data_IF_396037485559
#
_entry.id   IF_396037485559
#
_cell.length_a   1.000
_cell.length_b   1.000
_cell.length_c   1.000
_cell.angle_alpha   90.00
_cell.angle_beta   90.00
_cell.angle_gamma   90.00
#
_symmetry.space_group_name_H-M   'P 1'
#
loop_
_entity.id
_entity.type
_entity.pdbx_description
1 polymer ?
#
# COMPACT_ATOMS: atom_id res chain seq x y z
N UNK A 1 -60.05 -20.41 -22.48
CA UNK A 1 -58.79 -21.61 -22.63
C UNK A 1 -58.69 -21.32 -23.94
N UNK A 2 -57.51 -20.73 -24.08
CA UNK A 2 -56.99 -20.86 -25.36
C UNK A 2 -55.37 -20.82 -25.51
N UNK A 3 -54.90 -21.86 -25.66
CA UNK A 3 -53.07 -21.90 -25.74
C UNK A 3 -52.30 -21.44 -26.22
N UNK A 4 -50.93 -21.10 -25.19
CA UNK A 4 -49.39 -20.38 -25.88
C UNK A 4 -49.46 -20.80 -26.71
N UNK A 5 -48.47 -20.35 -28.00
CA UNK A 5 -47.06 -20.65 -28.58
C UNK A 5 -46.17 -19.71 -28.14
N UNK A 6 -45.26 -20.51 -28.30
CA UNK A 6 -43.73 -19.51 -28.23
C UNK A 6 -43.76 -18.58 -29.77
N UNK A 7 -43.52 -17.53 -29.67
CA UNK A 7 -42.55 -16.65 -30.20
C UNK A 7 -41.01 -16.68 -30.19
N UNK A 8 -40.21 -17.44 -30.64
CA UNK A 8 -38.81 -17.26 -30.43
C UNK A 8 -37.93 -16.78 -31.50
N UNK A 9 -37.54 -15.38 -32.07
CA UNK A 9 -36.48 -14.71 -32.88
C UNK A 9 -35.24 -15.89 -32.53
N UNK A 10 -35.14 -16.16 -33.74
CA UNK A 10 -33.52 -17.33 -33.62
C UNK A 10 -32.19 -15.96 -34.08
N UNK A 11 -31.05 -16.82 -32.63
CA UNK A 11 -29.64 -16.69 -33.64
C UNK A 11 -29.98 -16.51 -34.96
N UNK A 12 -29.15 -15.52 -35.16
CA UNK A 12 -28.14 -15.52 -36.48
C UNK A 12 -27.41 -14.14 -36.82
N UNK A 13 -26.46 -13.66 -37.19
CA UNK A 13 -25.50 -13.34 -37.82
C UNK A 13 -24.90 -12.03 -37.78
N UNK A 14 -24.21 -11.41 -37.20
CA UNK A 14 -23.24 -10.22 -37.19
C UNK A 14 -21.49 -10.44 -36.49
N UNK A 15 -20.59 -11.49 -37.04
CA UNK A 15 -19.41 -11.47 -36.61
C UNK A 15 -18.39 -11.22 -38.29
N UNK A 16 -17.68 -9.79 -37.37
CA UNK A 16 -17.28 -9.27 -38.69
C UNK A 16 -16.10 -7.77 -37.18
N UNK A 17 -15.60 -8.10 -36.40
CA UNK A 17 -14.46 -7.91 -37.48
C UNK A 17 -13.62 -6.48 -37.46
N UNK A 18 -13.33 -6.47 -35.47
CA UNK A 18 -12.17 -5.77 -35.61
C UNK A 18 -11.09 -5.86 -35.79
N UNK A 19 -10.10 -6.20 -36.61
CA UNK A 19 -8.70 -6.85 -36.65
C UNK A 19 -7.67 -5.92 -36.63
N UNK A 20 -7.32 -5.24 -34.93
CA UNK A 20 -5.54 -4.68 -35.12
C UNK A 20 -4.62 -5.37 -34.25
N UNK A 21 -3.63 -5.65 -35.46
CA UNK A 21 -2.53 -6.38 -34.84
C UNK A 21 -1.86 -6.89 -33.75
N UNK A 22 -1.45 -7.95 -34.38
CA UNK A 22 -0.47 -9.30 -33.92
C UNK A 22 1.18 -8.55 -34.74
N UNK A 23 1.99 -7.67 -33.81
CA UNK A 23 3.11 -7.30 -33.91
C UNK A 23 3.88 -8.43 -33.54
N UNK A 24 4.25 -9.44 -34.48
CA UNK A 24 5.44 -10.54 -34.34
C UNK A 24 6.99 -9.82 -34.26
N UNK A 25 7.20 -10.31 -33.27
CA UNK A 25 8.38 -10.21 -32.65
C UNK A 25 9.65 -9.27 -33.58
N UNK A 26 10.58 -8.10 -33.05
CA UNK A 26 11.74 -7.75 -33.22
C UNK A 26 12.29 -7.95 -31.62
N UNK A 27 13.14 -8.99 -31.42
CA UNK A 27 14.57 -9.31 -31.03
C UNK A 27 14.99 -7.69 -30.45
N UNK A 28 14.58 -7.16 -29.21
CA UNK A 28 15.73 -6.40 -28.70
C UNK A 28 16.42 -6.62 -27.49
N UNK A 29 17.83 -6.95 -27.95
CA UNK A 29 18.97 -7.20 -27.01
C UNK A 29 18.59 -6.43 -25.50
N UNK A 30 19.45 -7.46 -24.67
CA UNK A 30 18.90 -6.87 -23.42
C UNK A 30 19.53 -6.28 -22.43
N UNK A 31 20.41 -5.26 -23.80
CA UNK A 31 21.08 -4.25 -23.34
C UNK A 31 20.99 -2.76 -23.66
N UNK A 32 19.72 -2.31 -23.68
CA UNK A 32 19.53 -0.86 -24.42
C UNK A 32 18.66 -0.60 -23.26
N UNK A 33 17.67 -1.53 -22.23
CA UNK A 33 16.69 -0.93 -21.92
C UNK A 33 17.75 -0.03 -20.34
N UNK A 34 19.00 -0.50 -19.69
CA UNK A 34 19.86 0.49 -18.85
C UNK A 34 20.45 1.48 -19.27
N UNK A 35 20.24 2.44 -20.26
CA UNK A 35 19.98 3.68 -20.48
C UNK A 35 19.58 4.69 -20.50
N UNK A 36 18.38 4.62 -20.01
CA UNK A 36 17.15 5.26 -19.51
C UNK A 36 17.30 6.13 -18.40
N UNK A 37 18.24 5.47 -17.08
CA UNK A 37 17.71 5.97 -16.17
C UNK A 37 19.62 6.08 -15.90
N UNK A 38 20.15 7.43 -16.09
CA UNK A 38 21.46 7.51 -15.99
C UNK A 38 22.47 6.86 -14.52
N UNK A 39 23.29 5.91 -15.10
CA UNK A 39 24.70 5.47 -14.35
C UNK A 39 25.38 6.66 -15.20
N UNK A 40 25.56 7.83 -14.28
CA UNK A 40 26.88 8.22 -14.73
C UNK A 40 26.95 8.87 -13.54
N UNK A 41 27.70 8.05 -12.21
CA UNK A 41 28.45 8.94 -11.03
C UNK A 41 28.73 7.21 -10.35
N UNK A 42 29.07 6.73 -11.12
CA UNK A 42 30.43 5.94 -10.83
C UNK A 42 32.16 5.82 -10.67
N UNK A 43 32.09 6.96 -10.00
CA UNK A 43 33.42 7.97 -10.50
C UNK A 43 34.42 7.92 -9.05
N UNK A 44 35.26 6.74 -9.16
CA UNK A 44 36.38 6.94 -8.37
C UNK A 44 37.10 8.05 -7.50
N UNK A 45 37.42 7.73 -5.95
CA UNK A 45 38.26 8.06 -5.40
C UNK A 45 38.19 9.85 -4.92
N UNK A 46 38.09 9.67 -3.78
CA UNK A 46 38.67 10.32 -2.89
C UNK A 46 39.01 9.90 -1.30
N UNK A 47 39.82 9.46 -0.55
CA UNK A 47 39.67 9.04 0.87
C UNK A 47 40.26 10.23 1.35
N UNK A 48 39.45 11.34 2.05
CA UNK A 48 40.21 12.34 2.94
C UNK A 48 39.94 12.32 4.23
N UNK A 49 41.02 11.63 4.79
CA UNK A 49 40.83 11.83 6.37
C UNK A 49 41.43 13.00 6.68
N UNK A 50 40.94 13.69 8.19
CA UNK A 50 41.64 14.55 8.53
C UNK A 50 42.41 13.90 9.91
N UNK A 51 43.95 14.05 9.92
CA UNK A 51 44.74 14.20 10.98
C UNK A 51 44.51 15.97 11.07
N UNK A 52 44.41 16.24 12.41
CA UNK A 52 44.97 15.99 13.78
C UNK A 52 44.34 16.85 14.96
N UNK A 53 45.29 16.51 15.98
CA UNK A 53 45.72 17.37 17.40
C UNK A 53 44.15 17.41 18.25
N UNK A 54 44.93 16.79 19.45
CA UNK A 54 43.63 16.58 21.09
C UNK A 54 44.00 17.56 21.70
N UNK A 55 42.72 17.40 22.43
CA UNK A 55 43.68 18.23 24.07
C UNK A 55 42.22 17.61 25.13
N UNK A 56 42.29 17.12 26.05
CA UNK A 56 41.66 16.58 26.90
C UNK A 56 40.77 18.45 27.56
N UNK A 57 39.55 17.74 28.38
CA UNK A 57 38.92 17.83 29.52
C UNK A 57 37.20 17.71 29.72
N UNK A 58 36.63 17.39 30.21
CA UNK A 58 35.18 17.36 30.92
C UNK A 58 35.59 18.28 32.52
N UNK A 59 34.35 18.64 32.97
CA UNK A 59 33.19 18.69 32.46
C UNK A 59 32.32 20.32 32.65
N UNK A 60 31.20 20.16 32.56
CA UNK A 60 29.73 20.59 32.52
C UNK A 60 28.88 21.15 32.37
N UNK A 61 27.78 20.84 33.58
CA UNK A 61 26.06 21.17 32.57
C UNK A 61 25.57 22.11 33.52
N UNK A 62 24.97 23.37 33.14
CA UNK A 62 23.19 23.64 33.01
C UNK A 62 22.97 24.28 32.36
N UNK A 63 22.13 24.29 31.51
CA UNK A 63 20.80 25.07 31.69
C UNK A 63 19.99 25.39 30.30
N UNK A 64 18.78 25.72 29.88
CA UNK A 64 18.11 25.83 28.80
C UNK A 64 18.22 24.83 27.69
N UNK A 65 17.09 24.75 26.91
CA UNK A 65 15.80 25.60 26.30
C UNK A 65 14.54 24.70 26.86
N UNK A 66 13.61 25.42 26.98
CA UNK A 66 12.34 24.51 26.90
C UNK A 66 11.73 25.30 25.42
N UNK A 67 11.85 24.09 24.62
CA UNK A 67 11.04 23.60 22.97
C UNK A 67 9.80 24.05 23.26
N UNK A 68 8.92 24.86 22.98
CA UNK A 68 7.56 24.49 22.46
C UNK A 68 6.74 23.82 21.43
N UNK A 69 5.34 23.28 21.27
CA UNK A 69 4.63 23.07 20.20
C UNK A 69 5.27 21.40 19.65
N UNK A 70 4.50 20.40 19.92
CA UNK A 70 3.25 20.10 18.25
C UNK A 70 4.16 19.33 17.64
N UNK A 71 5.43 18.75 17.65
CA UNK A 71 5.93 18.17 16.90
C UNK A 71 4.99 16.64 17.41
N UNK A 72 4.67 15.58 16.68
CA UNK A 72 4.30 14.43 16.29
C UNK A 72 5.78 13.61 17.39
N UNK A 73 6.04 13.34 18.41
CA UNK A 73 7.00 12.31 18.65
C UNK A 73 6.89 11.28 18.49
N UNK A 74 7.10 10.44 17.10
CA UNK A 74 6.65 9.42 16.48
C UNK A 74 7.62 8.59 17.55
N UNK A 75 7.15 7.53 18.13
CA UNK A 75 7.90 6.73 18.89
C UNK A 75 8.56 5.55 17.84
N UNK A 76 9.84 5.50 18.91
CA UNK A 76 10.63 4.18 17.92
C UNK A 76 9.56 2.91 17.58
N UNK A 77 9.59 2.78 16.41
CA UNK A 77 8.56 0.84 16.74
C UNK A 77 9.32 0.25 16.86
N UNK A 78 8.88 -0.33 17.97
CA UNK A 78 8.94 -2.06 18.39
C UNK A 78 8.88 -3.08 17.48
N UNK A 79 9.68 -3.48 16.28
CA UNK A 79 9.13 -4.46 15.12
C UNK A 79 8.83 -3.85 14.01
N UNK A 80 8.86 -4.90 12.61
CA UNK A 80 8.42 -4.36 11.80
C UNK A 80 6.48 -3.67 11.86
N UNK A 81 5.91 -4.83 12.34
CA UNK A 81 4.71 -3.96 12.39
C UNK A 81 4.13 -2.55 13.33
N UNK A 82 5.38 -2.39 14.05
CA UNK A 82 5.12 -0.86 15.03
C UNK A 82 5.66 -0.26 13.73
N UNK A 83 6.08 0.03 13.34
CA UNK A 83 6.80 0.30 11.72
C UNK A 83 5.65 0.64 11.05
N UNK A 84 4.23 0.39 10.68
CA UNK A 84 2.93 0.33 9.82
C UNK A 84 1.90 0.47 9.96
N UNK A 85 1.26 1.63 9.54
CA UNK A 85 0.45 2.03 9.60
C UNK A 85 -1.29 1.32 8.70
N UNK A 86 -2.52 1.82 9.32
CA UNK A 86 -3.18 1.54 7.87
C UNK A 86 -4.12 2.51 7.85
N UNK A 87 -4.11 3.17 6.38
CA UNK A 87 -5.17 3.97 5.82
C UNK A 87 -6.13 3.44 5.82
N UNK A 88 -7.51 4.10 6.14
CA UNK A 88 -8.43 4.29 5.34
C UNK A 88 -9.06 5.47 4.63
N UNK A 89 -9.15 5.72 3.68
CA UNK A 89 -9.87 6.82 2.81
C UNK A 89 -11.27 6.80 2.68
N UNK A 90 -12.40 7.77 3.34
CA UNK A 90 -13.19 7.90 3.02
C UNK A 90 -13.92 8.98 2.38
N UNK A 91 -15.21 9.35 1.68
CA UNK A 91 -15.29 10.41 0.82
C UNK A 91 -16.14 11.38 2.46
N UNK A 92 -15.97 12.87 1.78
CA UNK A 92 -16.72 13.56 2.87
C UNK A 92 -17.89 13.25 2.47
N UNK A 93 -19.00 13.97 4.18
CA UNK A 93 -20.12 13.93 3.79
C UNK A 93 -21.11 14.15 2.24
N UNK A 94 -21.98 13.60 2.18
CA UNK A 94 -22.27 13.98 0.61
C UNK A 94 -22.07 13.51 -0.96
N UNK A 95 -20.63 12.98 -0.47
CA UNK A 95 -19.56 12.67 -1.66
C UNK A 95 -19.90 11.21 -1.64
N UNK A 96 -19.30 10.66 -2.71
CA UNK A 96 -19.31 9.04 -2.78
C UNK A 96 -18.10 8.90 -3.27
N UNK A 97 -17.81 7.38 -3.22
CA UNK A 97 -16.30 7.06 -3.34
C UNK A 97 -15.78 7.65 -4.98
N UNK A 98 -16.49 7.16 -5.90
CA UNK A 98 -16.63 7.81 -7.26
C UNK A 98 -15.61 9.06 -7.31
N UNK A 99 -16.16 10.12 -6.38
CA UNK A 99 -15.60 11.05 -6.70
C UNK A 99 -14.05 11.50 -5.88
N UNK A 100 -14.32 10.62 -4.77
CA UNK A 100 -12.58 10.27 -4.02
C UNK A 100 -11.68 9.52 -5.39
N UNK A 101 -12.28 8.49 -6.03
CA UNK A 101 -11.40 7.06 -6.30
C UNK A 101 -10.96 8.11 -8.35
N UNK A 102 -11.80 9.01 -8.83
CA UNK A 102 -11.62 9.67 -10.24
C UNK A 102 -11.37 10.95 -10.04
N UNK A 103 -11.99 11.95 -9.78
CA UNK A 103 -11.79 13.23 -9.74
C UNK A 103 -11.40 13.92 -8.28
N UNK A 104 -10.04 13.07 -7.90
CA UNK A 104 -8.63 13.76 -6.92
C UNK A 104 -9.78 14.99 -5.73
N UNK A 105 -10.89 14.72 -5.26
CA UNK A 105 -11.56 15.51 -4.24
C UNK A 105 -11.13 15.22 -2.81
N UNK A 106 -11.50 16.12 -2.06
CA UNK A 106 -11.13 16.00 -0.89
C UNK A 106 -12.02 14.68 -0.23
N UNK A 107 -10.77 14.29 0.67
CA UNK A 107 -11.38 12.77 1.74
C UNK A 107 -11.06 13.00 3.01
N UNK A 108 -11.45 12.20 3.65
CA UNK A 108 -11.16 11.82 5.12
C UNK A 108 -10.27 10.55 5.43
N UNK A 109 -8.88 11.17 5.83
CA UNK A 109 -8.00 10.15 5.62
C UNK A 109 -7.98 9.72 7.31
N UNK A 110 -8.37 8.45 7.42
CA UNK A 110 -8.07 7.97 8.77
C UNK A 110 -6.74 7.22 9.32
N UNK A 111 -6.27 7.28 9.96
CA UNK A 111 -4.64 6.30 9.85
C UNK A 111 -5.11 5.42 11.34
N UNK A 112 -4.81 3.92 11.67
CA UNK A 112 -5.11 3.22 12.07
C UNK A 112 -3.55 2.60 12.78
N UNK A 113 -3.38 2.71 14.06
CA UNK A 113 -2.25 1.52 14.46
C UNK A 113 -2.16 0.02 14.11
N UNK A 114 -1.14 -0.92 13.80
CA UNK A 114 -1.20 -2.09 13.46
C UNK A 114 -0.62 -2.67 15.11
N UNK A 115 -1.38 -3.85 15.77
CA UNK A 115 -0.68 -4.50 16.38
C UNK A 115 -0.56 -5.65 16.11
N UNK A 116 0.84 -6.32 16.51
CA UNK A 116 0.90 -8.26 16.06
C UNK A 116 -0.11 -9.15 16.85
N UNK A 117 -0.37 -9.77 16.00
CA UNK A 117 -1.59 -10.70 16.37
C UNK A 117 -3.27 -10.16 16.36
N UNK A 118 -3.41 -9.45 16.35
CA UNK A 118 -4.31 -8.31 16.56
C UNK A 118 -5.16 -8.29 15.20
N UNK A 119 -6.72 -8.24 15.48
CA UNK A 119 -7.73 -8.11 14.53
C UNK A 119 -8.31 -6.38 14.39
N UNK A 120 -8.14 -6.15 13.43
CA UNK A 120 -8.46 -4.57 12.75
C UNK A 120 -9.43 -5.09 12.10
N UNK A 121 -10.89 -4.03 13.05
CA UNK A 121 -12.24 -3.98 12.48
C UNK A 121 -12.24 -2.84 11.29
N UNK A 122 -12.73 -3.13 10.31
CA UNK A 122 -12.76 -1.99 9.46
C UNK A 122 -14.45 -2.12 8.47
N UNK A 123 -15.22 -0.59 8.55
CA UNK A 123 -16.63 -0.80 7.71
C UNK A 123 -16.54 -0.68 6.37
N UNK A 124 -16.82 -1.20 5.87
CA UNK A 124 -16.79 -1.60 4.08
C UNK A 124 -17.48 -0.19 3.63
N UNK A 125 -18.91 0.36 3.95
CA UNK A 125 -19.75 1.19 3.52
C UNK A 125 -19.10 2.44 2.84
N UNK A 126 -18.16 2.76 3.61
CA UNK A 126 -18.31 4.80 2.99
C UNK A 126 -16.19 4.48 2.14
N UNK A 127 -16.05 2.90 2.74
CA UNK A 127 -14.41 3.05 2.06
C UNK A 127 -13.80 3.03 1.14
N UNK A 128 -13.55 4.20 0.59
CA UNK A 128 -12.91 4.14 -0.35
C UNK A 128 -11.29 3.84 -1.25
N UNK A 129 -10.55 3.59 -0.22
CA UNK A 129 -8.97 3.44 -0.66
C UNK A 129 -9.03 2.84 0.85
N UNK A 130 -8.36 1.78 0.60
CA UNK A 130 -7.63 1.01 1.59
C UNK A 130 -6.13 1.23 1.80
N UNK A 131 -5.13 1.58 2.61
CA UNK A 131 -3.72 1.96 2.63
C UNK A 131 -2.50 1.50 3.12
N UNK A 132 -1.74 0.95 3.02
CA UNK A 132 -0.53 1.12 3.98
C UNK A 132 0.66 1.61 3.62
N UNK A 133 1.11 2.23 4.99
CA UNK A 133 2.17 3.09 5.08
C UNK A 133 3.12 2.64 5.78
N UNK A 134 4.66 2.92 5.83
CA UNK A 134 5.51 2.55 6.09
C UNK A 134 6.14 3.92 7.31
N UNK A 135 5.84 3.82 8.29
CA UNK A 135 6.18 5.02 9.66
C UNK A 135 7.57 5.06 9.50
N UNK A 136 8.24 3.87 9.13
CA UNK A 136 9.88 4.27 9.70
C UNK A 136 10.27 5.35 9.04
N UNK A 137 11.32 5.73 9.27
CA UNK A 137 12.25 6.70 9.23
C UNK A 137 13.90 6.36 8.45
N UNK A 138 13.93 5.09 8.92
CA UNK A 138 15.44 4.62 8.06
C UNK A 138 15.03 3.38 6.88
N UNK A 139 14.13 2.58 7.58
CA UNK A 139 14.21 1.06 7.25
C UNK A 139 12.82 1.39 6.39
N UNK A 140 13.02 -0.36 4.84
CA UNK A 140 11.84 -0.30 4.33
C UNK A 140 11.39 -1.72 4.64
N UNK A 141 10.31 -1.97 4.78
CA UNK A 141 9.40 -2.96 4.99
C UNK A 141 8.80 -4.01 4.04
N UNK A 142 8.74 -5.21 3.53
CA UNK A 142 8.22 -6.04 2.80
C UNK A 142 6.87 -6.58 3.44
N UNK A 143 6.06 -6.19 2.74
CA UNK A 143 4.36 -6.73 3.25
C UNK A 143 3.86 -7.47 1.71
N UNK A 144 3.04 -8.19 2.56
CA UNK A 144 2.34 -8.94 2.04
C UNK A 144 0.82 -9.34 2.26
N UNK A 145 -0.38 -8.79 1.59
CA UNK A 145 -1.75 -8.69 2.06
C UNK A 145 -1.58 -10.17 1.17
N UNK A 146 -3.08 -11.03 2.78
CA UNK A 146 -3.86 -12.03 2.05
C UNK A 146 -4.47 -11.79 0.46
N UNK A 147 -4.50 -12.87 -0.03
CA UNK A 147 -5.63 -13.28 -1.38
C UNK A 147 -6.88 -12.48 -1.15
N UNK A 148 -7.87 -12.89 -0.41
CA UNK A 148 -9.05 -12.26 -0.02
C UNK A 148 -9.35 -10.89 -0.08
N UNK A 149 -8.56 -9.93 0.06
CA UNK A 149 -8.29 -8.57 -0.16
C UNK A 149 -8.67 -8.33 -1.67
N UNK A 150 -8.29 -9.34 -2.67
CA UNK A 150 -9.28 -9.26 -4.68
C UNK A 150 -10.66 -9.53 -4.22
N UNK A 151 -11.42 -9.71 -3.35
CA UNK A 151 -12.71 -10.16 -2.98
C UNK A 151 -13.21 -8.16 -3.01
N UNK A 152 -12.35 -7.21 -2.59
CA UNK A 152 -13.07 -6.11 -2.35
C UNK A 152 -12.51 -5.25 -2.96
N UNK A 153 -11.18 -5.31 -3.36
CA UNK A 153 -9.95 -4.78 -4.11
C UNK A 153 -10.75 -4.68 -5.76
N UNK A 154 -10.36 -2.90 -5.93
CA UNK A 154 -9.96 -2.74 -7.55
C UNK A 154 -8.72 -2.23 -7.73
N UNK A 155 -8.56 -3.66 -8.84
CA UNK A 155 -6.99 -3.37 -9.79
C UNK A 155 -5.87 -3.51 -8.55
N UNK A 156 -6.06 -4.28 -7.65
CA UNK A 156 -4.92 -4.37 -6.96
C UNK A 156 -3.51 -4.68 -7.59
N UNK A 157 -2.51 -4.31 -6.84
CA UNK A 157 -1.11 -4.63 -7.31
C UNK A 157 -0.70 -5.77 -6.97
N UNK A 158 -0.31 -6.81 -8.02
CA UNK A 158 -0.14 -8.17 -7.21
C UNK A 158 1.18 -8.57 -6.19
N UNK A 159 1.86 -7.90 -6.70
CA UNK A 159 3.20 -7.52 -5.62
C UNK A 159 2.81 -7.58 -4.15
N UNK A 160 1.37 -6.62 -4.27
CA UNK A 160 0.56 -6.53 -2.30
C UNK A 160 0.72 -8.00 -2.10
N UNK A 161 0.36 -9.06 -2.91
CA UNK A 161 -0.21 -10.60 -2.53
C UNK A 161 1.33 -11.27 -3.11
N UNK A 162 2.55 -11.69 -3.39
CA UNK A 162 3.73 -11.81 -3.27
C UNK A 162 4.90 -11.46 -2.79
N UNK A 163 4.99 -10.22 -2.46
CA UNK A 163 5.55 -9.27 -1.73
C UNK A 163 5.61 -8.16 -2.22
N UNK A 164 5.66 -6.99 -1.32
CA UNK A 164 5.72 -5.83 -1.79
C UNK A 164 6.96 -4.94 -1.06
N UNK A 165 8.05 -4.03 -1.27
CA UNK A 165 8.39 -3.45 -0.41
C UNK A 165 8.45 -1.92 -0.27
N UNK A 166 8.12 -1.49 0.73
CA UNK A 166 7.51 -0.57 0.84
C UNK A 166 8.85 0.41 1.47
N UNK A 167 9.68 1.29 1.25
CA UNK A 167 10.30 2.82 1.76
C UNK A 167 9.83 3.29 2.88
N UNK A 168 10.93 4.16 3.83
CA UNK A 168 10.37 5.37 4.22
C UNK A 168 9.65 5.86 4.11
N UNK A 169 7.97 6.20 5.02
CA UNK A 169 7.54 7.15 4.46
C UNK A 169 6.71 7.07 3.83
N UNK A 170 6.92 5.57 2.53
CA UNK A 170 5.81 5.25 1.64
C UNK A 170 4.66 5.25 1.94
N UNK A 171 4.02 4.86 0.88
CA UNK A 171 2.24 4.34 1.19
C UNK A 171 1.75 3.85 -0.31
N UNK A 172 1.24 2.76 -0.06
CA UNK A 172 0.31 1.92 -1.21
C UNK A 172 -1.18 2.07 -1.07
N UNK A 173 -2.00 2.28 -1.58
CA UNK A 173 -3.49 2.64 -1.73
C UNK A 173 -3.68 1.88 -2.95
N UNK A 174 -5.18 1.01 -2.38
CA UNK A 174 -5.45 0.24 -3.10
C UNK A 174 -7.04 0.48 -2.88
N UNK A 175 -7.52 0.89 -4.32
CA UNK A 175 -8.72 1.28 -4.07
C UNK A 175 -9.78 0.33 -3.51
N UNK A 176 -11.17 0.40 -2.78
CA UNK A 176 -11.80 -0.66 -2.97
C UNK A 176 -13.37 -0.41 -3.42
N UNK A 177 -14.02 -1.40 -3.72
CA UNK A 177 -15.92 -1.70 -3.81
C UNK A 177 -16.42 -1.72 -2.52
N UNK A 178 -17.08 -0.75 -2.67
CA UNK A 178 -18.23 -0.48 -1.97
C UNK A 178 -19.24 -1.94 -2.24
N UNK A 179 -18.89 -3.12 -1.65
CA UNK A 179 -20.36 -4.26 -1.47
C UNK A 179 -20.75 -4.33 -0.52
N UNK A 180 -22.03 -5.80 -0.74
CA UNK A 180 -23.02 -5.55 0.32
C UNK A 180 -22.29 -7.31 0.72
N UNK A 181 -20.97 -7.35 1.15
CA UNK A 181 -20.33 -8.51 1.97
C UNK A 181 -20.57 -8.52 3.34
N UNK A 182 -21.19 -9.41 3.94
CA UNK A 182 -21.54 -10.00 5.43
C UNK A 182 -19.81 -9.71 5.87
N UNK A 183 -18.99 -10.34 5.44
CA UNK A 183 -17.15 -10.30 5.97
C UNK A 183 -16.45 -10.33 5.01
N UNK A 184 -15.41 -9.87 5.35
CA UNK A 184 -14.25 -10.27 4.13
C UNK A 184 -12.82 -9.98 5.45
N UNK A 185 -12.33 -11.48 6.24
CA UNK A 185 -10.86 -11.38 6.50
C UNK A 185 -9.91 -11.31 5.86
N UNK A 186 -8.75 -10.93 6.06
CA UNK A 186 -7.46 -11.10 5.23
C UNK A 186 -6.42 -11.05 6.55
N UNK A 187 -5.36 -11.52 6.35
CA UNK A 187 -4.21 -11.06 7.20
C UNK A 187 -2.95 -10.09 5.77
N UNK A 188 -2.45 -9.40 6.84
CA UNK A 188 -1.03 -8.74 6.79
C UNK A 188 0.14 -8.80 7.38
N UNK A 189 1.06 -9.34 6.98
CA UNK A 189 2.31 -9.69 7.00
C UNK A 189 3.54 -9.14 6.35
N UNK A 190 4.37 -8.49 7.56
CA UNK A 190 5.14 -7.58 7.52
C UNK A 190 6.75 -8.02 7.91
N UNK A 191 8.00 -8.00 6.91
CA UNK A 191 9.06 -8.42 7.63
C UNK A 191 9.94 -6.66 7.33
N UNK A 192 10.86 -6.59 8.01
CA UNK A 192 12.31 -6.22 7.44
C UNK A 192 12.85 -6.23 6.12
N UNK A 193 12.78 -5.16 5.31
CA UNK A 193 13.17 -6.11 3.64
C UNK A 193 14.45 -6.56 4.06
N UNK A 194 15.85 -5.42 4.66
CA UNK A 194 17.26 -6.12 5.12
C UNK A 194 17.22 -7.36 5.75
N UNK A 195 16.85 -7.96 6.49
CA UNK A 195 16.55 -8.99 6.74
C UNK A 195 16.19 -10.49 5.97
N UNK A 196 15.40 -10.18 4.98
CA UNK A 196 15.44 -11.07 4.05
C UNK A 196 16.18 -11.92 3.68
N UNK A 197 17.12 -11.55 2.82
CA UNK A 197 18.59 -12.14 2.78
C UNK A 197 19.27 -12.57 3.79
N UNK A 198 19.43 -12.18 4.80
CA UNK A 198 19.63 -12.41 5.60
C UNK A 198 19.93 -14.11 6.65
N UNK A 199 18.06 -14.56 5.93
CA UNK A 199 17.91 -15.67 6.74
C UNK A 199 17.53 -15.20 8.36
N UNK A 200 17.51 -13.79 8.82
CA UNK A 200 16.86 -13.66 10.19
C UNK A 200 15.52 -12.78 9.90
N UNK A 201 15.25 -13.03 9.19
CA UNK A 201 12.98 -12.51 8.81
C UNK A 201 12.65 -13.03 9.31
N UNK A 202 11.79 -12.18 10.67
CA UNK A 202 10.80 -12.62 11.34
C UNK A 202 9.91 -11.94 11.00
N UNK A 203 8.34 -12.67 10.95
CA UNK A 203 6.90 -12.42 10.28
C UNK A 203 6.49 -11.70 11.12
N UNK A 204 6.28 -10.27 11.14
CA UNK A 204 4.79 -10.34 12.11
C UNK A 204 3.94 -10.16 11.48
N UNK A 205 2.93 -10.39 11.47
CA UNK A 205 1.28 -10.07 10.96
C UNK A 205 0.34 -9.63 12.00
N UNK A 206 -0.84 -9.08 11.41
CA UNK A 206 -2.07 -8.64 11.96
C UNK A 206 -2.98 -8.98 10.93
N UNK A 207 -4.97 -9.23 11.33
CA UNK A 207 -5.70 -9.21 10.60
C UNK A 207 -6.42 -8.08 10.41
N UNK A 208 -7.17 -8.17 9.52
CA UNK A 208 -8.03 -6.85 8.95
C UNK A 208 -9.12 -7.97 8.97
N UNK A 209 -10.55 -7.32 9.74
CA UNK A 209 -11.88 -7.44 9.05
C UNK A 209 -12.62 -6.65 8.74
N UNK A 210 -12.68 -6.52 7.49
CA UNK A 210 -13.89 -6.13 6.78
C UNK A 210 -15.45 -6.29 6.77
N UNK A 211 -16.15 -5.65 6.77
CA UNK A 211 -17.75 -5.90 7.24
C UNK A 211 -18.19 -5.00 6.81
N UNK A 212 -19.37 -5.45 5.90
CA UNK A 212 -20.82 -4.36 5.72
C UNK A 212 -21.60 -3.97 6.92
N UNK A 213 -21.45 -2.47 6.96
CA UNK A 213 -21.80 -1.49 7.95
C UNK A 213 -23.97 -2.23 7.56
N UNK A 214 -24.34 -3.27 8.59
CA UNK A 214 -26.10 -3.54 7.98
C UNK A 214 -26.71 -1.94 8.38
N UNK A 215 -26.34 -0.70 8.79
CA UNK A 215 -26.92 0.48 9.33
C UNK A 215 -27.19 1.23 7.92
N UNK A 216 -25.96 1.12 6.95
CA UNK A 216 -26.50 1.77 5.71
C UNK A 216 -27.11 1.02 4.79
N UNK A 217 -28.17 0.75 5.00
CA UNK A 217 -29.07 0.32 3.75
C UNK A 217 -29.91 1.61 3.63
N UNK A 218 -30.06 2.16 2.32
CA UNK A 218 -30.70 2.81 1.67
C UNK A 218 -30.84 2.66 0.49
#
# INVERSE_FOLDING_TARGET
>A
MTRRRLNTPALLGALAGALIAVATMAHADDGEINALIGADDIGTGHATAPADTGAATAPAVPGGIAAPDGAERWLAADGPIGALSVITVHPLPGDGCQNVLFDMRPSQRVRHEAVAGEEMELGLGDLCLFGIRNDSDDRAIAIRLGEELRTVAIGIDSRLQSGLTIGPGHEVLTPIRPLSLDEVRFSVEVVWDDLIDSGKAEASAFHVLMTSDPSNGS
#
